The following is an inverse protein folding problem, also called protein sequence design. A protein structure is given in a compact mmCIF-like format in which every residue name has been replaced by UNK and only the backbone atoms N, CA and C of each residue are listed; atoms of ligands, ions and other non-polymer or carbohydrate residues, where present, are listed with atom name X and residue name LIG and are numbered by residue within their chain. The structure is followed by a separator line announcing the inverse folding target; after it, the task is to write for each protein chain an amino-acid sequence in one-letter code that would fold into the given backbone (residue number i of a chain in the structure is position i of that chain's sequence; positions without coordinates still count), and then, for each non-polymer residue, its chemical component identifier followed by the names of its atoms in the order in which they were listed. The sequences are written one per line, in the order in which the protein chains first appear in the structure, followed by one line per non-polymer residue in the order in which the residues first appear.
data_IF_010488272244
#
_entry.id   IF_010488272244
#
_cell.length_a   1.000
_cell.length_b   1.000
_cell.length_c   1.000
_cell.angle_alpha   90.00
_cell.angle_beta   90.00
_cell.angle_gamma   90.00
#
_symmetry.space_group_name_H-M   'P 1'
#
loop_
_entity.id
_entity.type
_entity.pdbx_description
1 polymer ?
#
# COMPACT_ATOMS: atom_id res chain seq x y z
N UNK A 1 12.55 26.71 8.98
CA UNK A 1 11.46 26.25 8.25
C UNK A 1 11.10 25.43 7.38
N UNK A 2 11.14 23.61 7.23
CA UNK A 2 10.83 23.40 6.69
C UNK A 2 9.86 22.90 5.75
N UNK A 3 9.85 23.85 4.29
CA UNK A 3 8.40 23.28 3.48
C UNK A 3 7.52 21.93 3.59
N UNK A 4 6.70 21.94 3.41
CA UNK A 4 5.61 20.39 3.89
C UNK A 4 5.92 20.40 2.39
N UNK A 5 5.84 19.12 1.30
CA UNK A 5 6.13 18.30 0.59
C UNK A 5 4.95 17.05 0.47
N UNK A 6 3.71 16.90 -0.16
CA UNK A 6 2.86 15.82 -0.57
C UNK A 6 3.51 15.54 -1.25
N UNK A 7 3.88 14.04 -1.91
CA UNK A 7 3.32 12.88 -3.09
C UNK A 7 1.94 12.13 -3.41
N UNK A 8 1.07 13.06 -3.85
CA UNK A 8 0.17 12.33 -4.48
C UNK A 8 0.01 11.36 -4.97
N UNK A 9 1.43 10.68 -5.69
CA UNK A 9 1.25 9.69 -6.38
C UNK A 9 2.51 8.42 -6.28
N UNK A 10 1.95 7.81 -5.79
CA UNK A 10 2.97 6.57 -4.44
C UNK A 10 2.40 5.35 -4.43
N UNK A 11 2.66 4.48 -4.12
CA UNK A 11 2.06 2.81 -3.98
C UNK A 11 2.71 2.19 -2.60
N UNK A 12 1.86 1.26 -1.99
CA UNK A 12 2.07 0.89 -0.87
C UNK A 12 1.44 -0.86 -1.09
N UNK A 13 2.31 -1.64 -0.90
CA UNK A 13 1.47 -2.82 -1.04
C UNK A 13 1.66 -3.86 0.97
N UNK A 14 0.95 -3.60 1.49
CA UNK A 14 0.68 -4.04 3.19
C UNK A 14 0.68 -5.38 2.82
N UNK A 15 1.51 -6.36 4.00
CA UNK A 15 1.68 -7.55 4.31
C UNK A 15 0.58 -8.72 4.28
N UNK A 16 -0.24 -8.01 4.95
CA UNK A 16 -1.77 -8.64 4.91
C UNK A 16 -2.25 -8.66 3.61
N UNK A 17 -2.01 -8.10 2.54
CA UNK A 17 -2.72 -7.99 1.08
C UNK A 17 -2.04 -9.07 0.17
N UNK A 18 -0.30 -9.16 0.64
CA UNK A 18 0.30 -10.01 0.07
C UNK A 18 -0.16 -11.37 0.68
N UNK A 19 -0.59 -11.58 1.47
CA UNK A 19 -0.69 -12.53 2.62
C UNK A 19 -2.12 -13.44 1.86
N UNK A 20 -2.63 -12.31 1.54
CA UNK A 20 -4.55 -12.85 0.89
C UNK A 20 -4.21 -13.24 -0.13
N UNK A 21 -3.76 -12.61 -1.06
CA UNK A 21 -3.19 -12.85 -2.54
C UNK A 21 -2.27 -13.99 -2.64
N UNK A 22 -1.61 -14.88 -1.88
CA UNK A 22 -0.86 -15.84 -1.76
C UNK A 22 -2.10 -16.98 -1.39
N UNK A 23 -3.26 -16.80 -0.78
CA UNK A 23 -4.15 -17.91 -0.24
C UNK A 23 -5.53 -17.77 -1.49
N UNK A 24 -5.36 -16.91 -3.06
CA UNK A 24 -6.20 -16.91 -3.31
C UNK A 24 -5.84 -17.20 -4.96
N UNK A 25 -6.51 -18.44 -5.34
CA UNK A 25 -6.05 -18.58 -6.38
C UNK A 25 -6.00 -18.30 -7.52
N UNK A 26 -6.96 -17.47 -7.49
CA UNK A 26 -6.94 -16.16 -8.63
C UNK A 26 -6.16 -15.07 -8.96
N UNK A 27 -5.34 -15.32 -7.84
CA UNK A 27 -4.18 -14.13 -7.78
C UNK A 27 -2.66 -14.65 -8.77
N UNK A 28 -1.68 -13.44 -9.25
CA UNK A 28 -1.08 -13.83 -10.07
C UNK A 28 0.24 -14.27 -8.99
N UNK A 29 0.57 -15.29 -9.28
CA UNK A 29 2.23 -15.60 -8.18
C UNK A 29 3.31 -14.56 -8.69
N UNK A 30 2.96 -14.48 -10.14
CA UNK A 30 4.48 -13.52 -10.09
C UNK A 30 4.50 -12.09 -9.98
N UNK A 31 3.58 -11.67 -9.79
CA UNK A 31 3.41 -10.35 -9.00
C UNK A 31 3.38 -10.19 -7.51
N UNK A 32 3.05 -11.21 -7.04
CA UNK A 32 3.65 -11.19 -5.59
C UNK A 32 5.02 -11.35 -5.56
N UNK A 33 5.78 -12.41 -6.18
CA UNK A 33 6.67 -12.72 -5.88
C UNK A 33 8.00 -10.64 -6.27
N UNK A 34 7.13 -10.39 -7.43
CA UNK A 34 8.29 -9.25 -8.14
C UNK A 34 7.75 -8.15 -6.53
N UNK A 35 6.77 -7.84 -6.23
CA UNK A 35 6.41 -7.09 -4.83
C UNK A 35 6.91 -7.40 -3.58
N UNK A 36 7.60 -8.74 -3.51
CA UNK A 36 8.07 -9.11 -2.70
C UNK A 36 9.77 -8.62 -2.39
N UNK A 37 10.40 -7.94 -3.52
CA UNK A 37 11.81 -8.08 -3.93
C UNK A 37 11.84 -6.22 -3.67
N UNK A 38 10.90 -5.61 -3.54
CA UNK A 38 10.53 -4.05 -3.25
C UNK A 38 10.31 -3.74 -1.79
N UNK A 39 11.52 -3.76 -0.79
CA UNK A 39 10.37 -3.55 0.87
C UNK A 39 10.08 -2.56 1.17
N UNK A 40 10.14 -1.24 0.47
CA UNK A 40 9.61 0.10 0.59
C UNK A 40 8.00 0.01 0.28
N UNK A 41 7.62 -0.84 -0.52
CA UNK A 41 6.27 -1.76 -0.74
C UNK A 41 5.62 -1.75 -0.02
N UNK A 42 5.84 -2.99 1.16
CA UNK A 42 5.41 -3.33 2.21
C UNK A 42 6.14 -3.43 3.73
N UNK A 43 7.42 -3.18 3.73
CA UNK A 43 7.59 -2.88 5.20
C UNK A 43 8.05 -0.79 5.64
N UNK A 44 6.88 -1.27 6.25
CA UNK A 44 6.42 0.63 6.30
C UNK A 44 7.21 1.46 6.99
N UNK A 45 8.27 0.45 7.54
CA UNK A 45 9.08 1.02 8.97
C UNK A 45 10.82 1.74 7.85
N UNK A 46 10.47 0.87 6.76
CA UNK A 46 11.88 0.66 5.54
C UNK A 46 11.62 2.24 5.03
N UNK A 47 9.95 1.92 4.57
CA UNK A 47 9.55 3.38 3.60
C UNK A 47 9.56 4.49 4.69
N UNK A 48 9.69 4.77 5.62
CA UNK A 48 9.58 5.88 6.72
C UNK A 48 10.96 6.35 6.91
N UNK A 49 11.94 5.44 7.00
CA UNK A 49 12.85 5.23 6.89
C UNK A 49 13.67 6.66 6.01
N UNK A 50 13.62 6.06 4.58
CA UNK A 50 13.56 6.20 3.39
C UNK A 50 13.21 8.01 2.83
N UNK A 51 12.01 8.07 3.48
CA UNK A 51 11.11 9.09 3.50
C UNK A 51 11.80 10.50 4.56
N UNK A 52 12.16 9.87 5.29
CA UNK A 52 13.10 10.90 6.71
C UNK A 52 14.47 11.45 6.21
N UNK A 53 14.83 11.21 4.91
CA UNK A 53 15.98 11.92 4.31
C UNK A 53 15.28 13.24 3.55
N UNK A 54 14.16 13.28 3.10
CA UNK A 54 13.87 14.41 2.86
C UNK A 54 13.10 15.11 3.87
N UNK A 55 13.68 15.96 4.89
CA UNK A 55 12.45 17.25 5.20
C UNK A 55 11.25 17.76 5.25
N UNK A 56 10.04 17.28 5.83
CA UNK A 56 9.21 17.65 5.32
C UNK A 56 8.09 17.22 4.23
N UNK A 57 8.66 15.96 3.29
CA UNK A 57 8.18 15.13 2.80
C UNK A 57 7.02 13.83 3.25
N UNK A 58 5.98 13.98 2.95
CA UNK A 58 4.51 13.49 2.66
C UNK A 58 4.64 12.79 2.08
N UNK A 59 3.37 11.61 2.14
CA UNK A 59 2.69 10.44 0.64
C UNK A 59 1.63 10.49 1.75
N UNK A 60 0.42 10.51 0.26
CA UNK A 60 -0.79 10.55 0.45
C UNK A 60 -0.71 8.98 -0.34
N UNK A 61 -1.06 7.42 0.55
CA UNK A 61 -1.02 6.21 -0.14
C UNK A 61 -1.73 5.77 -0.76
N UNK A 62 -1.18 4.87 -1.80
CA UNK A 62 -2.77 3.69 -2.32
C UNK A 62 -1.95 3.08 -2.99
N UNK A 63 -2.95 1.58 -3.36
CA UNK A 63 -2.34 0.62 -4.15
C UNK A 63 -2.56 0.62 -5.68
N UNK A 64 -1.62 0.17 -6.27
CA UNK A 64 -1.29 1.06 -7.42
C UNK A 64 -2.11 0.04 -8.64
N UNK A 65 -2.77 -1.35 -8.34
CA UNK A 65 -3.06 -1.97 -9.47
C UNK A 65 -4.66 -2.04 -9.34
N UNK A 66 -5.28 -2.31 -9.86
CA UNK A 66 -6.91 -2.48 -9.47
C UNK A 66 -7.42 -3.98 -9.04
N UNK A 67 -7.84 -3.98 -7.99
CA UNK A 67 -8.44 -5.17 -7.13
C UNK A 67 -9.14 -6.28 -8.15
N UNK A 68 -9.65 -6.39 -9.13
CA UNK A 68 -9.90 -7.08 -9.98
C UNK A 68 -8.78 -7.95 -11.44
N UNK A 69 -7.76 -7.12 -11.08
CA UNK A 69 -6.32 -7.36 -11.87
C UNK A 69 -5.39 -8.31 -10.65
N UNK A 70 -5.47 -8.07 -9.47
CA UNK A 70 -4.88 -8.34 -8.54
C UNK A 70 -5.24 -10.16 -7.95
N UNK A 71 -7.06 -9.97 -7.65
CA UNK A 71 -7.43 -11.20 -7.43
C UNK A 71 -8.83 -11.39 -8.72
N UNK A 72 -9.47 -12.55 -8.77
CA UNK A 72 -10.46 -12.38 -9.84
C UNK A 72 -12.30 -11.98 -8.94
N UNK A 73 -13.00 -11.83 -9.73
CA UNK A 73 -14.13 -10.98 -8.96
C UNK A 73 -14.75 -11.74 -8.02
N UNK A 74 -14.78 -12.78 -7.71
CA UNK A 74 -15.18 -13.53 -6.34
C UNK A 74 -14.13 -13.09 -5.30
N UNK A 75 -13.01 -12.69 -5.17
CA UNK A 75 -12.34 -12.22 -4.49
C UNK A 75 -11.58 -11.18 -4.52
N UNK A 76 -11.84 -10.53 -5.07
CA UNK A 76 -11.56 -8.62 -5.02
C UNK A 76 -12.74 -7.95 -4.25
N UNK A 77 -14.17 -8.44 -3.65
CA UNK A 77 -14.47 -7.29 -2.38
C UNK A 77 -13.78 -7.62 -1.72
N UNK A 78 -13.41 -8.78 -1.05
CA UNK A 78 -12.82 -8.94 0.41
C UNK A 78 -11.22 -8.76 0.13
N UNK A 79 -10.58 -8.87 -1.00
CA UNK A 79 -8.81 -7.72 -1.06
C UNK A 79 -9.44 -6.76 -0.94
N UNK A 80 -10.34 -5.59 -1.75
CA UNK A 80 -10.87 -4.44 -1.09
C UNK A 80 -11.09 -3.78 0.08
N UNK A 81 -11.69 -4.82 0.80
CA UNK A 81 -11.67 -4.73 1.98
C UNK A 81 -10.31 -4.47 3.25
N UNK A 82 -9.41 -5.88 3.07
CA UNK A 82 -8.60 -5.82 3.48
C UNK A 82 -7.55 -4.07 3.53
N UNK A 83 -7.57 -4.12 1.96
CA UNK A 83 -6.86 -3.48 1.37
C UNK A 83 -7.13 -1.88 2.43
N UNK A 84 -8.21 -1.57 1.90
CA UNK A 84 -8.35 -0.57 2.49
C UNK A 84 -8.35 -0.50 4.35
N UNK A 85 -8.66 -0.96 4.72
CA UNK A 85 -8.45 -1.34 6.33
C UNK A 85 -6.65 -1.17 6.78
N UNK A 86 -5.95 -1.82 5.87
CA UNK A 86 -5.01 -1.48 5.82
C UNK A 86 -4.02 -0.30 5.94
N UNK A 87 -4.77 0.33 4.88
CA UNK A 87 -4.00 1.90 4.79
C UNK A 87 -4.26 2.80 5.66
N UNK A 88 -5.69 2.92 5.78
CA UNK A 88 -6.35 3.14 6.88
C UNK A 88 -5.64 2.82 8.51
N UNK A 89 -5.08 2.05 8.94
CA UNK A 89 -4.23 1.50 9.56
C UNK A 89 -2.62 2.24 9.97
N UNK A 90 -1.98 2.00 8.67
CA UNK A 90 -0.82 3.03 8.20
C UNK A 90 -0.81 4.07 8.27
N UNK A 91 -1.74 5.10 7.88
CA UNK A 91 -2.36 6.30 7.97
C UNK A 91 -2.26 6.86 9.68
N UNK A 92 -2.99 6.04 10.44
CA UNK A 92 -3.55 6.39 11.81
C UNK A 92 -2.20 6.22 12.32
N UNK A 93 -1.34 5.15 12.42
CA UNK A 93 -0.29 5.32 13.26
C UNK A 93 0.87 5.93 12.78
N UNK A 94 1.10 6.98 11.85
CA UNK A 94 2.02 7.71 11.34
C UNK A 94 1.31 9.08 10.63
N UNK A 95 0.62 9.45 11.47
CA UNK A 95 -0.26 11.04 10.38
C UNK A 95 0.51 11.97 9.97
N UNK A 96 1.91 11.85 10.64
CA UNK A 96 2.78 13.13 10.29
C UNK A 96 3.18 12.55 8.98
N UNK A 97 3.95 11.16 8.61
CA UNK A 97 4.11 10.41 7.15
C UNK A 97 3.00 10.07 6.11
N UNK A 98 1.70 10.01 6.92
CA UNK A 98 0.90 9.57 5.94
C UNK A 98 -0.42 9.91 6.46
N UNK A 99 -0.78 11.41 5.59
CA UNK A 99 -1.69 12.32 5.87
C UNK A 99 -2.90 11.69 5.49
N UNK A 100 -2.81 11.04 4.17
CA UNK A 100 -4.42 10.69 3.68
C UNK A 100 -3.75 9.47 2.63
N UNK A 101 -4.93 8.73 2.13
CA UNK A 101 -5.00 7.09 1.55
C UNK A 101 -5.95 7.30 0.86
N UNK A 102 -5.72 6.74 -0.57
CA UNK A 102 -6.94 6.18 -1.37
C UNK A 102 -7.26 5.06 -1.49
N UNK A 103 -8.62 4.98 -1.33
CA UNK A 103 -9.38 3.71 -1.30
C UNK A 103 -9.89 2.86 -2.25
N UNK A 104 -9.37 1.81 -2.43
CA UNK A 104 -9.05 0.69 -3.59
C UNK A 104 -11.00 -0.16 -3.61
N UNK A 105 -11.42 -0.04 -5.15
CA UNK A 105 -12.59 -0.31 -5.22
C UNK A 105 -12.70 -1.64 -5.72
N UNK A 106 -13.53 -2.79 -5.40
CA UNK A 106 -13.70 -3.98 -5.61
C UNK A 106 -13.38 -4.15 -7.57
#
# INVERSE_FOLDING_TARGET
MTSRKIDIYNHVMPTAVLDYMRDVSSAAPGMIKRMTTIPVLYDIEARIRMMEQWPGYEQVISVAIPMESMAGPGDSPALARITNAELRKICDGRPDKFPAWVASLP
#
